data_IF_187248528973
#
_entry.id   IF_187248528973
#
_cell.length_a   1.000
_cell.length_b   1.000
_cell.length_c   1.000
_cell.angle_alpha   90.00
_cell.angle_beta   90.00
_cell.angle_gamma   90.00
#
_symmetry.space_group_name_H-M   'P 1'
#
loop_
_entity.id
_entity.type
_entity.pdbx_description
1 polymer ?
#
# COMPACT_ATOMS: atom_id res chain seq x y z
N UNK A 1 -25.11 -23.78 -36.27
CA UNK A 1 -24.28 -24.03 -34.89
C UNK A 1 -25.13 -23.43 -33.98
N UNK A 2 -26.01 -23.61 -33.15
CA UNK A 2 -26.54 -23.13 -32.06
C UNK A 2 -25.28 -22.91 -31.41
N UNK A 3 -24.80 -21.57 -31.16
CA UNK A 3 -23.96 -20.66 -29.87
C UNK A 3 -24.76 -20.90 -28.73
N UNK A 4 -24.82 -21.65 -27.74
CA UNK A 4 -25.63 -21.66 -26.76
C UNK A 4 -24.74 -20.20 -25.74
N UNK A 5 -24.93 -19.58 -26.18
CA UNK A 5 -24.94 -18.25 -25.13
C UNK A 5 -25.13 -18.56 -23.81
N UNK A 6 -24.44 -18.94 -23.01
CA UNK A 6 -24.50 -19.17 -22.12
C UNK A 6 -24.05 -17.68 -20.82
N UNK A 7 -24.72 -17.55 -20.06
CA UNK A 7 -24.95 -16.05 -19.60
C UNK A 7 -24.24 -16.44 -17.82
N UNK A 8 -23.63 -16.29 -17.51
CA UNK A 8 -23.40 -16.72 -15.78
C UNK A 8 -23.98 -15.33 -14.83
N UNK A 9 -24.71 -15.64 -13.77
CA UNK A 9 -25.04 -14.57 -13.02
C UNK A 9 -24.34 -15.02 -11.56
N UNK A 10 -23.74 -14.07 -11.15
CA UNK A 10 -23.00 -14.34 -9.42
C UNK A 10 -24.41 -13.93 -8.56
N UNK A 11 -25.09 -14.15 -8.03
CA UNK A 11 -25.82 -13.73 -6.88
C UNK A 11 -24.75 -14.02 -5.04
N UNK A 12 -25.13 -13.19 -4.69
CA UNK A 12 -25.01 -12.84 -3.15
C UNK A 12 -26.55 -13.93 -2.50
N UNK A 13 -25.78 -15.23 -1.68
CA UNK A 13 -26.72 -15.73 -1.02
C UNK A 13 -26.91 -15.33 0.58
N UNK A 14 -28.38 -15.64 0.84
CA UNK A 14 -28.74 -15.13 2.50
C UNK A 14 -28.14 -15.46 3.64
N UNK A 15 -27.20 -16.83 3.17
CA UNK A 15 -26.84 -17.93 4.03
C UNK A 15 -25.64 -17.61 5.04
N UNK A 16 -25.88 -17.73 6.29
CA UNK A 16 -25.32 -17.51 7.26
C UNK A 16 -23.78 -17.98 7.96
N UNK A 17 -23.71 -19.05 6.76
CA UNK A 17 -22.31 -19.64 6.73
C UNK A 17 -21.34 -19.06 5.01
N UNK A 18 -20.89 -17.58 5.20
CA UNK A 18 -19.78 -17.28 4.80
C UNK A 18 -18.86 -18.40 3.66
N UNK A 19 -19.56 -18.62 2.94
CA UNK A 19 -18.28 -19.74 1.79
C UNK A 19 -17.08 -18.74 1.19
N UNK A 20 -15.85 -19.42 1.70
CA UNK A 20 -14.79 -18.29 1.07
C UNK A 20 -14.70 -18.30 -0.24
N UNK A 21 -14.26 -17.10 -0.73
CA UNK A 21 -14.30 -16.91 -2.21
C UNK A 21 -13.10 -15.80 -2.65
N UNK A 22 -12.50 -16.22 -3.11
CA UNK A 22 -11.42 -14.78 -4.02
C UNK A 22 -10.83 -14.99 -5.29
N UNK A 23 -11.47 -14.50 -5.84
CA UNK A 23 -11.11 -14.47 -7.67
C UNK A 23 -9.69 -14.37 -8.36
N UNK A 24 -8.81 -14.25 -6.62
CA UNK A 24 -7.52 -14.04 -6.72
C UNK A 24 -6.26 -14.89 -7.18
N UNK A 25 -5.58 -14.76 -7.42
CA UNK A 25 -4.43 -15.85 -7.56
C UNK A 25 -4.03 -16.53 -6.25
N UNK A 26 -3.73 -17.33 -6.07
CA UNK A 26 -3.25 -18.33 -4.86
C UNK A 26 -1.35 -17.28 -4.61
N UNK A 27 -1.05 -16.94 -5.06
CA UNK A 27 0.15 -15.91 -5.41
C UNK A 27 -0.64 -14.69 -6.25
N UNK A 28 -0.85 -13.76 -5.92
CA UNK A 28 -0.98 -12.31 -6.20
C UNK A 28 0.24 -12.26 -6.99
N UNK A 29 -0.08 -11.59 -8.46
CA UNK A 29 1.23 -11.54 -9.04
C UNK A 29 2.53 -11.96 -8.53
N UNK A 30 2.79 -13.36 -8.83
CA UNK A 30 3.86 -13.78 -8.98
C UNK A 30 5.24 -13.75 -9.57
N UNK A 31 4.18 -13.08 -10.96
CA UNK A 31 5.56 -12.88 -12.35
C UNK A 31 6.48 -11.62 -11.75
N UNK A 32 5.92 -11.08 -10.68
CA UNK A 32 6.70 -9.93 -10.49
C UNK A 32 7.76 -10.12 -9.01
N UNK A 33 7.43 -11.41 -8.57
CA UNK A 33 8.07 -11.74 -7.55
C UNK A 33 9.73 -11.35 -7.11
N UNK A 34 10.46 -10.74 -6.19
CA UNK A 34 11.91 -10.99 -5.82
C UNK A 34 12.71 -12.04 -6.32
N UNK A 35 14.02 -11.43 -6.78
CA UNK A 35 15.06 -12.81 -7.16
C UNK A 35 15.21 -13.26 -5.56
N UNK A 36 15.50 -15.03 -5.99
CA UNK A 36 15.24 -16.12 -4.97
C UNK A 36 13.95 -16.58 -4.45
N UNK A 37 12.76 -15.99 -5.21
CA UNK A 37 11.34 -16.44 -4.82
C UNK A 37 11.20 -17.71 -5.71
N UNK A 38 10.95 -18.69 -5.33
CA UNK A 38 10.26 -19.60 -6.04
C UNK A 38 9.47 -19.60 -6.57
N UNK A 39 8.45 -18.61 -5.99
CA UNK A 39 7.13 -18.45 -6.47
C UNK A 39 6.15 -19.62 -5.88
N UNK A 40 6.45 -20.54 -5.01
CA UNK A 40 5.25 -21.82 -4.98
C UNK A 40 4.57 -21.86 -3.47
N UNK A 41 4.88 -20.63 -3.16
CA UNK A 41 4.05 -20.60 -2.07
C UNK A 41 3.05 -19.91 -2.12
N UNK A 42 2.06 -20.34 -1.09
CA UNK A 42 0.56 -19.73 -1.13
C UNK A 42 -0.08 -18.83 -0.34
N UNK A 43 0.00 -17.82 -0.58
CA UNK A 43 0.32 -16.39 -0.11
C UNK A 43 -1.76 -16.59 0.42
N UNK A 44 -2.76 -16.59 -0.83
CA UNK A 44 -3.98 -16.45 -0.71
C UNK A 44 -4.74 -18.06 -0.66
N UNK A 45 -4.98 -18.70 -0.04
CA UNK A 45 -5.41 -20.20 0.20
C UNK A 45 -7.15 -20.50 -0.45
N UNK A 46 -7.35 -19.24 -0.46
CA UNK A 46 -8.60 -19.46 -0.89
C UNK A 46 -8.94 -18.84 -2.68
N UNK A 47 -7.70 -17.97 -3.30
CA UNK A 47 -7.76 -17.93 -4.66
C UNK A 47 -7.73 -18.99 -5.53
N UNK A 48 -8.85 -18.61 -6.30
CA UNK A 48 -9.23 -19.50 -7.16
C UNK A 48 -8.70 -19.04 -8.66
N UNK A 49 -7.74 -17.55 -9.18
CA UNK A 49 -7.66 -17.28 -10.16
C UNK A 49 -8.72 -16.80 -11.07
N UNK A 50 -9.98 -16.66 -10.63
CA UNK A 50 -11.36 -16.49 -11.52
C UNK A 50 -10.82 -15.19 -12.34
N UNK A 51 -10.28 -14.55 -11.67
CA UNK A 51 -9.86 -12.41 -12.23
C UNK A 51 -9.23 -12.73 -12.79
N UNK A 52 -7.73 -13.88 -13.38
CA UNK A 52 -6.90 -13.80 -14.28
C UNK A 52 -7.40 -14.92 -15.27
N UNK A 53 -8.80 -15.33 -15.25
CA UNK A 53 -8.93 -16.57 -16.18
C UNK A 53 -9.82 -15.67 -17.35
N UNK A 54 -9.57 -16.03 -18.32
CA UNK A 54 -10.12 -15.50 -19.66
C UNK A 54 -11.68 -16.55 -20.27
N UNK A 55 -12.61 -15.82 -19.59
CA UNK A 55 -14.16 -16.07 -20.42
C UNK A 55 -14.34 -15.97 -21.40
N UNK A 56 -13.73 -17.10 -22.53
CA UNK A 56 -14.56 -16.59 -23.69
C UNK A 56 -15.64 -16.79 -24.22
N UNK A 57 -16.79 -16.46 -24.66
CA UNK A 57 -17.57 -16.15 -25.77
C UNK A 57 -19.01 -15.92 -24.88
N UNK A 58 -18.49 -15.77 -23.68
CA UNK A 58 -19.80 -15.56 -22.28
C UNK A 58 -19.79 -14.69 -21.39
N UNK A 59 -20.81 -13.31 -21.40
CA UNK A 59 -20.64 -12.38 -20.96
C UNK A 59 -20.68 -13.27 -19.05
N UNK A 60 -19.99 -12.62 -18.11
CA UNK A 60 -20.77 -12.94 -16.54
C UNK A 60 -21.22 -11.22 -15.89
N UNK A 61 -22.29 -11.50 -15.46
CA UNK A 61 -22.52 -10.42 -14.80
C UNK A 61 -23.39 -10.57 -12.99
N UNK A 62 -22.97 -9.36 -11.98
CA UNK A 62 -23.08 -9.46 -10.55
C UNK A 62 -24.41 -8.86 -10.80
N UNK A 63 -25.37 -9.91 -9.87
CA UNK A 63 -27.00 -9.36 -9.84
C UNK A 63 -27.08 -9.08 -8.27
N UNK A 64 -27.01 -7.73 -7.72
CA UNK A 64 -27.60 -7.18 -6.40
C UNK A 64 -29.07 -8.03 -5.54
N UNK A 65 -29.12 -8.02 -4.92
CA UNK A 65 -30.28 -8.88 -4.03
C UNK A 65 -31.57 -9.02 -4.92
N UNK A 66 -32.00 -7.78 -5.24
CA UNK A 66 -33.16 -7.58 -6.15
C UNK A 66 -33.26 -8.12 -7.23
N UNK A 67 -32.34 -8.19 -8.09
CA UNK A 67 -31.93 -8.56 -9.32
C UNK A 67 -32.00 -10.38 -9.27
N UNK A 68 -31.51 -10.73 -8.22
CA UNK A 68 -30.77 -11.87 -7.69
C UNK A 68 -32.31 -13.00 -7.67
N UNK A 69 -33.22 -12.12 -6.84
CA UNK A 69 -34.09 -12.44 -6.60
C UNK A 69 -35.55 -12.72 -7.64
N UNK A 70 -35.67 -11.55 -8.71
CA UNK A 70 -36.25 -11.76 -9.89
C UNK A 70 -36.03 -12.71 -10.97
N UNK A 71 -34.46 -12.76 -10.78
CA UNK A 71 -33.78 -13.98 -11.61
C UNK A 71 -34.00 -15.34 -11.37
N UNK A 72 -34.02 -15.43 -10.06
CA UNK A 72 -34.42 -16.92 -9.63
C UNK A 72 -35.68 -16.99 -9.69
N UNK A 73 -37.05 -16.21 -9.36
CA UNK A 73 -38.50 -15.88 -9.58
C UNK A 73 -38.62 -16.37 -11.19
N UNK A 74 -37.93 -16.12 -12.31
CA UNK A 74 -37.93 -16.18 -13.70
C UNK A 74 -37.62 -17.11 -14.31
N UNK A 75 -36.24 -17.89 -13.35
CA UNK A 75 -35.84 -19.47 -13.74
C UNK A 75 -36.48 -20.24 -13.41
N UNK A 76 -36.63 -20.32 -12.10
CA UNK A 76 -38.33 -20.94 -11.42
C UNK A 76 -39.48 -21.09 -12.05
N UNK A 77 -40.30 -20.19 -13.00
CA UNK A 77 -40.99 -19.69 -14.34
C UNK A 77 -40.55 -20.82 -15.11
N UNK A 78 -39.44 -20.57 -15.31
CA UNK A 78 -39.41 -21.80 -16.71
C UNK A 78 -39.03 -22.71 -16.34
N UNK A 79 -39.06 -23.09 -15.30
CA UNK A 79 -38.78 -24.68 -15.34
C UNK A 79 -40.06 -25.35 -14.79
N UNK A 80 -41.26 -24.24 -13.62
CA UNK A 80 -42.61 -24.90 -13.92
C UNK A 80 -43.03 -25.10 -15.18
N UNK A 81 -43.06 -24.23 -16.32
CA UNK A 81 -43.60 -24.31 -17.93
C UNK A 81 -42.91 -25.42 -18.66
N UNK A 82 -41.68 -26.01 -18.03
CA UNK A 82 -41.19 -27.71 -18.62
C UNK A 82 -40.95 -26.34 -19.99
N UNK A 83 -40.13 -25.50 -19.64
CA UNK A 83 -39.02 -24.68 -21.39
C UNK A 83 -39.95 -24.38 -22.26
N UNK A 84 -41.68 -25.13 -22.35
CA UNK A 84 -42.31 -24.92 -23.45
C UNK A 84 -42.65 -23.84 -24.09
N UNK A 85 -42.10 -22.34 -23.50
CA UNK A 85 -42.17 -21.43 -23.89
C UNK A 85 -41.02 -20.44 -23.14
N UNK A 86 -39.78 -20.36 -23.39
CA UNK A 86 -39.29 -19.70 -22.78
C UNK A 86 -39.48 -17.80 -22.99
N UNK A 87 -40.15 -17.49 -22.36
CA UNK A 87 -40.10 -16.22 -22.02
C UNK A 87 -39.47 -15.18 -21.46
N UNK A 88 -38.81 -16.06 -20.03
CA UNK A 88 -38.64 -14.93 -19.58
C UNK A 88 -37.01 -15.21 -20.04
N UNK A 89 -36.12 -14.60 -20.50
CA UNK A 89 -35.04 -14.94 -21.04
C UNK A 89 -34.34 -13.17 -20.49
N UNK A 90 -32.85 -13.72 -20.35
CA UNK A 90 -31.90 -12.44 -19.89
C UNK A 90 -30.68 -12.46 -21.03
N UNK A 91 -30.99 -11.03 -21.35
CA UNK A 91 -30.10 -10.38 -22.27
C UNK A 91 -29.10 -9.58 -21.88
N UNK A 92 -27.70 -9.62 -22.07
CA UNK A 92 -26.64 -8.77 -21.44
C UNK A 92 -25.81 -8.41 -22.50
N UNK A 93 -25.81 -6.82 -23.01
CA UNK A 93 -24.65 -6.70 -23.71
C UNK A 93 -23.30 -6.02 -22.62
N UNK A 94 -22.29 -6.69 -23.05
CA UNK A 94 -21.14 -6.60 -22.84
C UNK A 94 -20.04 -6.43 -23.58
N UNK A 95 -20.39 -5.36 -24.73
CA UNK A 95 -19.34 -6.07 -26.06
C UNK A 95 -18.01 -5.13 -25.58
N UNK A 96 -16.62 -5.60 -25.94
CA UNK A 96 -15.20 -5.24 -25.56
C UNK A 96 -14.64 -5.04 -26.61
N UNK A 97 -14.39 -4.01 -26.79
CA UNK A 97 -13.68 -3.60 -28.74
C UNK A 97 -12.14 -4.01 -28.47
N UNK A 98 -11.73 -4.53 -27.34
CA UNK A 98 -10.32 -5.05 -27.35
C UNK A 98 -9.98 -6.61 -27.28
N UNK A 99 -11.50 -7.06 -27.56
CA UNK A 99 -11.57 -8.63 -27.94
C UNK A 99 -10.77 -9.90 -28.21
N UNK A 100 -9.82 -10.47 -28.30
CA UNK A 100 -9.15 -11.24 -28.92
C UNK A 100 -8.04 -10.57 -29.24
N UNK A 101 -7.67 -9.53 -28.65
CA UNK A 101 -6.09 -8.92 -29.05
C UNK A 101 -5.35 -8.82 -27.65
N UNK A 102 -3.92 -8.58 -27.88
CA UNK A 102 -3.09 -8.58 -26.37
C UNK A 102 -2.82 -6.99 -27.03
N UNK A 103 -2.25 -6.42 -25.46
CA UNK A 103 -1.82 -5.04 -24.88
C UNK A 103 -1.05 -4.39 -26.20
N UNK A 104 -0.52 -4.86 -26.93
CA UNK A 104 0.29 -4.41 -28.10
C UNK A 104 -0.24 -3.79 -29.01
N UNK A 105 -1.45 -4.43 -29.61
CA UNK A 105 -2.27 -4.57 -30.46
C UNK A 105 -3.05 -3.82 -30.17
N UNK A 106 -3.95 -3.74 -29.38
CA UNK A 106 -5.08 -3.17 -28.67
C UNK A 106 -4.46 -1.53 -28.70
N UNK A 107 -3.89 -1.21 -28.12
CA UNK A 107 -3.15 0.07 -27.74
C UNK A 107 -2.38 0.89 -29.10
N UNK A 108 -1.48 -0.54 -30.39
CA UNK A 108 -1.54 0.14 -31.63
C UNK A 108 -2.71 0.77 -32.43
N UNK A 109 -4.14 0.00 -31.79
CA UNK A 109 -5.21 0.26 -33.06
C UNK A 109 -6.13 1.40 -32.25
N UNK A 110 -5.95 1.99 -31.04
CA UNK A 110 -6.62 2.77 -29.94
C UNK A 110 -8.09 1.88 -29.76
N UNK A 111 -8.14 0.71 -28.96
CA UNK A 111 -8.91 -0.28 -28.83
C UNK A 111 -9.02 -0.22 -27.36
N UNK A 112 -7.53 0.03 -26.55
CA UNK A 112 -7.58 0.04 -25.20
C UNK A 112 -7.04 0.90 -24.26
N UNK A 113 -7.31 1.30 -23.37
CA UNK A 113 -5.95 1.91 -22.67
C UNK A 113 -5.52 1.01 -21.58
N UNK A 114 -3.59 1.96 -21.10
CA UNK A 114 -3.00 1.63 -20.11
C UNK A 114 -4.01 1.83 -18.05
N UNK A 115 -3.94 0.31 -17.59
CA UNK A 115 -4.51 0.35 -16.64
C UNK A 115 -3.36 1.81 -15.64
N UNK A 116 -3.68 2.63 -14.71
CA UNK A 116 -3.04 3.20 -14.05
C UNK A 116 -3.79 4.65 -12.64
N UNK A 117 -3.18 5.00 -12.30
CA UNK A 117 -3.53 6.25 -11.78
C UNK A 117 -2.51 6.59 -11.45
N UNK A 118 -3.19 7.55 -10.47
CA UNK A 118 -1.89 9.15 -9.46
C UNK A 118 -1.88 8.30 -7.74
N UNK A 119 -0.46 7.98 -8.03
CA UNK A 119 0.14 7.56 -6.53
C UNK A 119 0.11 8.78 -5.57
N UNK A 120 -0.26 9.06 -4.19
CA UNK A 120 -0.14 9.99 -3.57
C UNK A 120 0.78 10.12 -2.84
N UNK A 121 1.56 11.10 -2.61
CA UNK A 121 2.60 11.17 -1.71
C UNK A 121 2.88 12.45 -0.89
N UNK A 122 3.43 12.71 0.37
CA UNK A 122 3.12 13.49 1.31
C UNK A 122 4.73 13.42 2.02
N UNK A 123 4.98 14.55 2.22
CA UNK A 123 6.42 13.80 3.69
C UNK A 123 6.27 15.17 4.20
N UNK A 124 7.47 14.85 5.56
CA UNK A 124 7.18 15.78 6.83
C UNK A 124 8.39 15.10 7.42
N UNK A 125 9.35 16.32 7.50
CA UNK A 125 8.79 17.83 7.49
C UNK A 125 8.93 17.83 5.87
N UNK A 126 8.06 19.34 5.14
CA UNK A 126 8.39 18.95 3.86
C UNK A 126 9.52 18.92 3.15
N UNK A 127 9.31 18.08 2.04
CA UNK A 127 10.64 18.17 0.98
C UNK A 127 10.91 19.40 0.54
N UNK A 128 12.36 19.92 0.68
CA UNK A 128 12.75 21.21 -0.40
C UNK A 128 11.97 20.84 -1.45
N UNK A 129 10.93 21.97 -2.21
CA UNK A 129 10.86 22.02 -3.27
C UNK A 129 11.69 23.01 -4.09
N UNK A 130 11.62 22.65 -5.27
CA UNK A 130 12.27 23.83 -5.98
C UNK A 130 11.28 24.73 -6.28
N UNK A 131 12.08 25.58 -6.18
CA UNK A 131 11.55 27.63 -6.37
C UNK A 131 10.05 27.44 -7.34
N UNK A 132 8.94 27.23 -6.96
CA UNK A 132 8.05 27.42 -8.11
C UNK A 132 7.67 28.74 -8.66
N UNK A 133 7.08 29.48 -9.81
CA UNK A 133 7.31 30.22 -10.44
C UNK A 133 6.34 31.94 -9.86
N UNK A 134 5.66 31.45 -8.94
CA UNK A 134 4.86 32.21 -7.89
C UNK A 134 6.11 33.23 -7.25
N UNK A 135 7.47 33.20 -7.09
CA UNK A 135 8.52 33.82 -6.71
C UNK A 135 9.03 34.40 -7.73
N UNK A 136 9.03 34.64 -8.95
CA UNK A 136 9.79 34.68 -9.96
C UNK A 136 8.79 36.52 -10.29
N UNK A 137 7.81 36.83 -9.95
CA UNK A 137 7.56 38.45 -10.30
C UNK A 137 8.35 39.69 -10.41
N UNK A 138 9.23 39.60 -9.63
CA UNK A 138 10.61 40.19 -9.32
C UNK A 138 12.15 39.73 -9.52
N UNK A 139 12.05 38.28 -10.00
CA UNK A 139 13.38 37.93 -9.50
C UNK A 139 13.62 37.64 -10.93
N UNK A 140 15.18 37.97 -10.73
CA UNK A 140 16.15 38.09 -11.84
C UNK A 140 17.02 36.46 -12.11
N UNK A 141 17.04 36.03 -13.40
CA UNK A 141 17.35 34.51 -14.12
C UNK A 141 18.51 34.57 -12.56
N UNK A 142 19.53 35.23 -12.85
CA UNK A 142 21.12 34.92 -11.86
C UNK A 142 19.68 34.91 -9.72
N UNK A 143 19.19 35.53 -9.50
CA UNK A 143 18.38 35.00 -8.57
C UNK A 143 17.64 33.87 -8.36
N UNK A 144 17.52 33.60 -9.54
CA UNK A 144 16.21 32.00 -9.21
C UNK A 144 17.61 30.98 -9.06
N UNK A 145 18.58 31.24 -10.00
CA UNK A 145 19.22 30.32 -9.64
C UNK A 145 20.02 30.15 -7.86
N UNK A 146 20.20 31.37 -7.98
CA UNK A 146 20.51 31.70 -6.21
C UNK A 146 19.73 31.14 -5.67
N UNK A 147 18.17 30.90 -5.63
CA UNK A 147 17.57 30.75 -4.62
C UNK A 147 17.29 28.96 -4.73
N UNK A 148 17.19 28.42 -5.94
CA UNK A 148 17.35 27.10 -6.17
C UNK A 148 18.63 26.50 -5.57
N UNK A 149 20.13 27.49 -5.40
CA UNK A 149 21.09 27.12 -5.34
C UNK A 149 20.72 27.24 -3.33
N UNK A 150 19.99 28.49 -2.95
CA UNK A 150 19.69 28.39 -1.60
C UNK A 150 18.79 27.37 -0.87
N UNK A 151 17.77 27.02 -1.93
CA UNK A 151 17.54 25.99 -1.42
C UNK A 151 18.00 24.41 -1.38
N UNK A 152 18.59 24.70 -2.42
CA UNK A 152 19.93 23.12 -1.83
C UNK A 152 21.10 23.02 -0.88
N UNK A 153 21.48 24.52 -0.49
CA UNK A 153 22.30 24.87 0.28
C UNK A 153 21.51 24.99 1.34
N UNK A 154 20.00 25.17 1.82
CA UNK A 154 19.20 24.82 3.04
C UNK A 154 19.15 23.20 2.88
N UNK A 155 18.86 22.74 2.26
CA UNK A 155 18.75 21.25 2.25
C UNK A 155 20.43 20.84 2.54
N UNK A 156 21.09 21.08 2.41
CA UNK A 156 22.57 20.66 2.22
C UNK A 156 23.02 21.40 4.21
N UNK A 157 22.47 22.39 4.08
CA UNK A 157 22.40 23.14 5.70
C UNK A 157 21.84 23.14 6.76
N UNK A 158 20.22 22.05 6.66
CA UNK A 158 19.60 21.84 7.49
C UNK A 158 20.39 19.71 7.85
N UNK A 159 20.83 19.89 8.73
CA UNK A 159 21.40 18.33 8.93
C UNK A 159 20.76 17.49 9.00
N UNK A 160 19.13 17.24 7.99
CA UNK A 160 18.87 15.81 7.47
C UNK A 160 19.07 15.05 7.06
N UNK A 161 19.52 14.06 7.53
CA UNK A 161 19.96 12.54 6.65
C UNK A 161 19.68 12.86 5.15
N UNK A 162 20.57 12.74 4.41
CA UNK A 162 19.91 12.41 2.88
C UNK A 162 19.30 11.55 2.38
N UNK A 163 18.96 10.35 3.66
CA UNK A 163 18.13 9.43 3.20
C UNK A 163 16.64 9.56 4.21
N UNK A 164 15.53 8.64 3.69
CA UNK A 164 14.03 8.58 3.79
C UNK A 164 13.32 7.55 4.67
N UNK A 165 12.50 7.88 5.58
CA UNK A 165 11.53 6.65 5.73
C UNK A 165 10.43 6.41 5.03
N UNK A 166 10.04 5.87 4.24
CA UNK A 166 9.15 5.32 3.66
C UNK A 166 8.06 4.72 4.12
N UNK A 167 7.08 5.12 4.49
CA UNK A 167 5.75 4.68 5.03
C UNK A 167 5.05 4.36 3.51
N UNK A 168 4.43 3.59 3.22
CA UNK A 168 3.77 3.06 2.01
C UNK A 168 2.49 2.33 2.21
N UNK A 169 1.18 2.59 1.43
CA UNK A 169 0.14 2.13 1.53
C UNK A 169 -0.29 1.51 -0.07
N UNK A 170 -1.45 0.79 -0.01
CA UNK A 170 -2.06 0.40 -1.88
C UNK A 170 -3.22 1.25 -1.50
N UNK A 171 -3.80 2.21 -2.49
CA UNK A 171 -4.54 2.95 -2.70
C UNK A 171 -5.91 2.27 -3.65
N UNK A 172 -5.28 1.04 -3.90
CA UNK A 172 -6.09 0.58 -5.13
C UNK A 172 -7.02 -0.95 -4.52
N UNK A 173 -7.91 -2.04 -5.10
CA UNK A 173 -8.38 -2.77 -4.78
C UNK A 173 -8.51 -3.29 -6.13
N UNK A 174 -9.19 -4.96 -5.97
CA UNK A 174 -9.54 -5.32 -7.00
C UNK A 174 -10.84 -6.29 -6.54
N UNK A 175 -11.81 -7.10 -7.72
CA UNK A 175 -12.72 -7.30 -7.69
C UNK A 175 -12.90 -8.15 -9.61
N UNK A 176 -14.04 -9.50 -9.04
CA UNK A 176 -13.91 -10.13 -10.58
C UNK A 176 -14.73 -9.13 -11.13
N UNK A 177 -15.45 -7.98 -10.90
CA UNK A 177 -16.47 -7.18 -11.24
C UNK A 177 -15.56 -5.62 -10.79
N UNK A 178 -14.88 -4.88 -11.51
CA UNK A 178 -14.78 -3.37 -11.49
C UNK A 178 -14.99 -2.80 -10.49
N UNK A 179 -16.33 -3.30 -10.71
CA UNK A 179 -17.43 -1.62 -10.03
C UNK A 179 -17.43 -2.14 -8.53
N UNK A 180 -17.12 -3.49 -8.34
CA UNK A 180 -17.41 -3.75 -7.29
C UNK A 180 -16.00 -3.87 -6.12
N UNK A 181 -14.71 -3.37 -6.40
CA UNK A 181 -13.75 -3.24 -5.92
C UNK A 181 -13.71 -2.40 -4.84
N UNK A 182 -14.16 -2.93 -3.62
CA UNK A 182 -14.22 -2.31 -2.12
C UNK A 182 -13.00 -2.42 -1.78
N UNK A 183 -12.64 -3.85 -1.29
CA UNK A 183 -10.80 -4.01 -0.58
C UNK A 183 -11.39 -3.48 0.48
N UNK A 184 -12.19 -3.27 1.62
CA UNK A 184 -12.46 -2.59 2.94
C UNK A 184 -11.09 -3.38 3.93
N UNK A 185 -10.89 -4.31 3.48
CA UNK A 185 -9.79 -5.05 4.42
C UNK A 185 -8.61 -4.98 3.30
N UNK A 186 -8.49 -5.17 2.86
CA UNK A 186 -7.42 -6.14 1.82
C UNK A 186 -6.56 -4.68 1.46
N UNK A 187 -7.09 -3.64 0.83
CA UNK A 187 -6.56 -2.28 0.73
C UNK A 187 -7.01 -1.19 1.59
N UNK A 188 -7.96 -0.82 1.88
CA UNK A 188 -8.39 0.36 2.35
C UNK A 188 -7.76 0.61 3.95
N UNK A 189 -8.18 -0.91 4.76
CA UNK A 189 -7.15 -0.69 6.17
C UNK A 189 -6.28 -0.45 6.51
N UNK A 190 -5.03 -0.47 5.66
CA UNK A 190 -3.80 -0.44 5.66
C UNK A 190 -3.71 1.29 5.34
N UNK A 191 -4.59 1.74 3.97
CA UNK A 191 -4.49 3.38 3.68
C UNK A 191 -4.93 3.94 4.78
N UNK A 192 -6.08 3.46 5.52
CA UNK A 192 -6.34 4.33 6.67
C UNK A 192 -5.67 4.38 8.05
N UNK A 193 -5.13 3.95 7.92
CA UNK A 193 -3.73 3.54 9.25
C UNK A 193 -2.70 4.26 9.18
N UNK A 194 -2.20 4.57 7.45
CA UNK A 194 -1.17 4.88 7.12
C UNK A 194 -1.54 6.47 7.57
N UNK A 195 -2.65 6.92 7.32
CA UNK A 195 -3.34 8.37 7.20
C UNK A 195 -3.56 8.95 8.53
N UNK A 196 -4.19 8.08 9.26
CA UNK A 196 -4.04 8.05 10.89
C UNK A 196 -3.05 8.39 11.43
N UNK A 197 -2.09 7.06 11.12
CA UNK A 197 -0.10 7.39 11.61
C UNK A 197 -0.21 8.62 11.19
N UNK A 198 0.32 8.92 9.88
CA UNK A 198 0.71 10.61 9.23
C UNK A 198 0.39 12.05 10.24
N UNK A 199 -1.10 11.80 10.31
CA UNK A 199 -1.70 12.94 11.32
C UNK A 199 -0.96 13.29 12.71
N UNK A 200 -1.46 11.70 13.19
CA UNK A 200 -0.91 11.74 14.87
C UNK A 200 1.04 11.55 14.69
N UNK A 201 1.50 11.49 13.99
CA UNK A 201 2.82 11.60 13.58
C UNK A 201 3.24 13.01 13.54
N UNK A 202 2.63 13.59 12.77
CA UNK A 202 2.55 15.58 12.06
C UNK A 202 2.06 16.29 13.42
N UNK A 203 1.27 15.74 13.68
CA UNK A 203 0.93 16.44 15.34
C UNK A 203 2.19 16.31 16.41
N UNK A 204 2.84 15.49 16.59
CA UNK A 204 3.44 15.04 17.05
C UNK A 204 4.76 16.00 16.86
N UNK A 205 5.14 15.64 15.76
CA UNK A 205 6.40 16.75 15.19
C UNK A 205 5.87 18.49 15.08
N UNK A 206 4.78 19.05 15.00
CA UNK A 206 4.34 20.01 15.37
C UNK A 206 4.32 20.73 16.67
N UNK A 207 4.17 19.95 17.74
CA UNK A 207 3.89 20.05 19.31
C UNK A 207 5.29 19.96 19.45
N UNK A 208 6.51 19.21 19.08
CA UNK A 208 7.87 19.24 19.93
C UNK A 208 8.33 20.66 19.66
N UNK A 209 7.79 21.51 17.88
CA UNK A 209 8.46 22.46 17.75
C UNK A 209 8.06 23.31 17.95
N UNK A 210 6.89 23.68 18.70
CA UNK A 210 6.24 24.58 19.38
C UNK A 210 6.80 24.70 20.71
N UNK A 211 7.44 23.61 21.40
CA UNK A 211 7.37 23.21 22.86
C UNK A 211 9.60 24.10 22.30
N UNK A 212 9.99 24.28 21.86
CA UNK A 212 11.16 24.48 22.03
C UNK A 212 10.69 26.38 22.30
N UNK A 213 11.54 26.39 23.48
CA UNK A 213 11.97 28.08 23.84
C UNK A 213 10.00 28.17 25.36
N UNK A 214 11.20 28.10 26.25
CA UNK A 214 10.46 28.57 27.89
C UNK A 214 10.60 29.62 28.08
N UNK A 215 10.90 30.64 26.94
CA UNK A 215 10.85 32.15 26.80
C UNK A 215 9.43 33.02 25.98
N UNK A 216 8.68 32.29 25.61
CA UNK A 216 7.64 32.61 24.52
C UNK A 216 7.71 33.54 23.73
N UNK A 217 9.05 33.06 23.58
CA UNK A 217 9.90 33.81 21.85
C UNK A 217 9.28 32.89 20.66
N UNK A 218 8.83 32.89 19.73
CA UNK A 218 8.92 32.48 18.18
C UNK A 218 9.70 32.94 18.22
N UNK A 219 11.58 31.90 17.78
CA UNK A 219 12.15 32.06 16.79
C UNK A 219 12.03 31.25 15.74
N UNK A 220 12.74 31.83 14.43
CA UNK A 220 12.37 30.42 13.57
C UNK A 220 12.93 28.81 13.82
N UNK A 221 11.61 28.16 13.83
CA UNK A 221 11.39 26.34 14.50
C UNK A 221 12.75 25.98 13.76
N UNK A 222 13.10 26.04 12.74
CA UNK A 222 14.57 25.72 12.45
C UNK A 222 15.89 25.24 13.03
N UNK A 223 16.07 26.66 13.57
CA UNK A 223 17.11 26.39 14.22
C UNK A 223 16.75 26.28 15.89
N UNK A 224 15.82 26.07 16.49
CA UNK A 224 15.36 25.28 17.86
C UNK A 224 15.55 23.70 17.97
N UNK A 225 15.39 23.60 16.57
CA UNK A 225 15.59 21.81 16.65
C UNK A 225 17.13 21.46 16.04
N UNK A 226 18.00 22.35 15.53
CA UNK A 226 19.19 21.90 15.45
C UNK A 226 20.08 22.32 17.00
N UNK A 227 19.62 23.29 17.66
CA UNK A 227 19.83 23.37 18.66
C UNK A 227 20.23 22.82 20.11
N UNK A 228 18.75 21.97 20.04
CA UNK A 228 18.76 20.66 20.67
C UNK A 228 19.56 19.38 20.46
N UNK A 229 19.66 19.55 19.09
CA UNK A 229 20.68 18.21 18.98
C UNK A 229 20.07 17.05 18.03
N UNK A 230 18.78 17.36 18.15
CA UNK A 230 17.90 16.19 16.96
C UNK A 230 17.86 16.87 15.86
N UNK A 231 18.29 15.28 15.04
CA UNK A 231 17.98 15.27 13.54
C UNK A 231 16.82 14.43 13.38
N UNK A 232 16.28 15.25 12.41
CA UNK A 232 14.98 14.79 12.20
C UNK A 232 14.68 14.38 10.61
N UNK A 233 14.63 13.07 10.99
CA UNK A 233 14.83 12.38 8.90
C UNK A 233 13.32 12.62 8.28
N UNK A 234 13.53 12.99 7.19
CA UNK A 234 12.51 13.02 6.39
C UNK A 234 11.39 11.59 6.13
N UNK A 235 10.33 11.59 6.87
CA UNK A 235 9.29 10.76 6.54
C UNK A 235 8.35 10.82 5.42
N UNK A 236 8.84 9.66 4.76
CA UNK A 236 7.46 9.99 3.41
C UNK A 236 6.10 8.83 3.50
N UNK A 237 5.52 9.33 3.42
CA UNK A 237 3.55 8.59 3.20
C UNK A 237 3.24 8.44 1.72
N UNK A 238 3.10 7.45 1.42
CA UNK A 238 2.65 7.23 -0.27
C UNK A 238 1.80 5.98 -0.24
N UNK A 239 0.31 6.65 -1.09
CA UNK A 239 -0.90 6.06 -1.42
C UNK A 239 -0.25 5.16 -2.55
N UNK A 240 0.15 4.09 -3.14
CA UNK A 240 0.58 3.27 -4.58
C UNK A 240 -0.86 3.44 -5.34
N UNK A 241 -0.98 3.62 -6.26
CA UNK A 241 -2.05 3.49 -6.98
C UNK A 241 -1.76 2.35 -8.34
N UNK A 242 -2.72 1.37 -8.27
CA UNK A 242 -2.27 0.53 -9.63
C UNK A 242 -1.71 -0.62 -8.78
N UNK A 243 -1.99 -1.17 -7.78
CA UNK A 243 -0.93 -2.02 -7.23
C UNK A 243 -0.97 -2.80 -7.54
N UNK A 244 -2.18 -3.53 -8.11
CA UNK A 244 -2.75 -5.05 -8.17
C UNK A 244 -2.54 -4.85 -9.77
N UNK A 245 -1.71 -3.95 -10.40
CA UNK A 245 -1.70 -3.85 -11.74
C UNK A 245 -0.40 -3.90 -12.14
N UNK A 246 0.24 -4.77 -11.24
CA UNK A 246 1.84 -5.05 -12.03
C UNK A 246 2.99 -3.94 -10.65
N UNK A 247 2.30 -3.73 -9.58
CA UNK A 247 2.85 -2.79 -9.01
C UNK A 247 3.34 -1.17 -9.53
N UNK A 248 2.24 -1.36 -10.35
CA UNK A 248 2.76 0.01 -11.46
C UNK A 248 3.11 1.16 -10.42
N UNK A 249 2.24 1.80 -9.47
CA UNK A 249 2.73 2.77 -8.62
C UNK A 249 3.60 2.96 -7.97
N UNK A 250 4.13 1.86 -7.30
CA UNK A 250 5.35 1.87 -6.43
C UNK A 250 6.51 1.76 -7.38
N UNK A 251 6.22 0.89 -8.11
CA UNK A 251 8.01 0.87 -9.08
C UNK A 251 7.63 2.06 -9.94
N UNK A 252 6.73 2.93 -10.44
CA UNK A 252 7.00 4.32 -10.78
C UNK A 252 8.21 5.32 -9.53
N UNK A 253 7.23 4.93 -8.49
CA UNK A 253 8.16 5.90 -7.24
C UNK A 253 9.50 5.58 -7.40
N UNK A 254 9.74 4.02 -7.12
CA UNK A 254 11.01 3.73 -6.57
C UNK A 254 11.66 4.33 -7.81
N UNK A 255 11.57 3.75 -9.04
CA UNK A 255 12.22 4.57 -10.39
C UNK A 255 11.90 6.25 -10.43
N UNK A 256 11.31 7.15 -9.98
CA UNK A 256 11.65 8.56 -9.90
C UNK A 256 12.57 9.01 -8.65
N UNK A 257 12.43 8.02 -7.84
CA UNK A 257 13.29 8.13 -6.66
C UNK A 257 14.87 7.97 -7.23
N UNK A 258 15.43 6.85 -7.51
CA UNK A 258 16.60 6.61 -8.56
C UNK A 258 17.04 7.28 -9.67
N UNK A 259 16.12 8.17 -9.98
CA UNK A 259 16.64 9.34 -11.30
C UNK A 259 17.35 10.31 -10.76
N UNK A 260 18.40 10.32 -11.10
CA UNK A 260 19.35 11.56 -11.34
C UNK A 260 18.60 12.96 -11.56
N UNK A 261 18.18 13.98 -10.83
CA UNK A 261 17.61 15.35 -11.16
C UNK A 261 17.87 16.07 -12.72
N UNK A 262 17.25 15.68 -13.70
CA UNK A 262 17.44 15.99 -14.93
C UNK A 262 16.67 17.48 -14.95
N UNK A 263 17.27 18.13 -14.34
CA UNK A 263 16.02 19.68 -14.69
C UNK A 263 14.99 19.69 -13.39
N UNK A 264 14.48 20.70 -12.94
CA UNK A 264 13.24 21.13 -11.97
C UNK A 264 12.19 21.80 -12.75
N UNK A 265 12.71 21.77 -14.26
CA UNK A 265 11.65 22.32 -15.20
C UNK A 265 11.70 21.67 -16.78
N UNK A 266 11.05 21.04 -17.42
CA UNK A 266 11.44 20.54 -18.41
C UNK A 266 11.23 19.10 -18.82
N UNK A 267 10.74 18.65 -20.25
CA UNK A 267 10.81 17.28 -20.40
C UNK A 267 11.79 16.04 -19.71
N UNK A 268 11.42 15.73 -18.63
CA UNK A 268 12.71 14.73 -18.03
C UNK A 268 12.80 15.50 -16.50
N UNK A 269 11.78 16.16 -16.54
CA UNK A 269 11.73 16.63 -14.25
C UNK A 269 10.77 15.37 -13.60
N UNK A 270 11.33 15.29 -12.69
CA UNK A 270 10.82 14.11 -11.42
C UNK A 270 9.61 14.36 -11.52
N UNK A 271 8.55 13.94 -11.24
CA UNK A 271 7.58 13.23 -10.35
C UNK A 271 7.61 13.73 -8.88
N UNK A 272 8.65 13.51 -8.41
CA UNK A 272 8.58 13.50 -7.30
C UNK A 272 10.09 14.82 -6.54
N UNK A 273 8.99 15.55 -6.69
CA UNK A 273 9.96 17.05 -6.39
C UNK A 273 11.15 16.89 -4.74
N UNK A 274 12.39 17.45 -4.53
CA UNK A 274 12.81 16.78 -3.34
C UNK A 274 13.09 15.73 -2.72
N UNK A 275 12.16 15.03 -3.53
CA UNK A 275 12.80 13.71 -3.27
C UNK A 275 13.15 12.74 -4.10
N UNK A 276 13.30 12.91 -5.65
CA UNK A 276 14.36 12.44 -6.56
C UNK A 276 15.95 12.29 -6.24
N UNK A 277 16.61 11.37 -6.21
CA UNK A 277 17.76 11.60 -5.91
C UNK A 277 18.59 10.65 -4.35
N UNK A 278 17.20 10.81 -3.62
CA UNK A 278 17.25 10.45 -1.96
C UNK A 278 17.36 9.24 -1.98
N UNK A 279 18.38 8.57 -1.16
CA UNK A 279 18.42 7.00 -0.31
C UNK A 279 16.89 6.74 0.49
N UNK A 280 15.89 6.04 0.16
CA UNK A 280 15.05 5.29 1.11
C UNK A 280 15.94 4.58 1.69
N UNK A 281 15.98 4.80 3.57
CA UNK A 281 16.85 3.99 4.61
C UNK A 281 16.29 2.79 5.25
N UNK A 282 14.55 3.15 5.22
CA UNK A 282 13.86 2.22 5.80
C UNK A 282 12.43 2.81 4.72
N UNK A 283 11.76 1.28 5.03
CA UNK A 283 10.63 0.87 4.83
C UNK A 283 9.31 0.31 5.25
N UNK A 284 8.45 0.92 5.66
CA UNK A 284 7.50 0.15 6.41
C UNK A 284 6.28 0.42 5.85
N UNK A 285 5.66 -0.85 5.49
CA UNK A 285 4.22 -0.89 4.12
C UNK A 285 3.55 -1.35 5.15
N UNK A 286 1.93 -0.97 4.86
CA UNK A 286 0.73 -1.36 5.25
C UNK A 286 0.14 -2.31 4.92
N UNK A 287 -0.22 -3.15 4.31
CA UNK A 287 -1.35 -3.86 3.63
C UNK A 287 -2.19 -4.17 4.79
N UNK A 288 -2.93 -5.68 4.43
CA UNK A 288 -4.15 -5.53 5.49
C UNK A 288 -3.98 -6.09 6.52
N UNK A 289 -4.38 -5.03 7.45
CA UNK A 289 -4.52 -4.92 9.36
C UNK A 289 -6.14 -4.72 9.83
N UNK A 290 -7.21 -4.36 9.12
CA UNK A 290 -8.06 -4.22 9.48
C UNK A 290 -9.21 -5.71 9.76
N UNK A 291 -9.39 -6.97 9.40
CA UNK A 291 -9.84 -7.79 9.89
C UNK A 291 -10.95 -7.86 10.67
N UNK A 292 -12.31 -7.79 10.63
CA UNK A 292 -12.58 -7.68 11.82
C UNK A 292 -12.97 -9.60 12.58
N UNK A 293 -12.61 -9.45 13.66
CA UNK A 293 -12.48 -10.81 14.56
C UNK A 293 -13.63 -11.66 13.94
N UNK A 294 -14.94 -11.44 13.87
CA UNK A 294 -16.20 -11.69 13.33
C UNK A 294 -16.01 -12.43 11.62
N UNK A 295 -15.48 -12.10 11.32
CA UNK A 295 -14.72 -12.70 9.97
C UNK A 295 -14.24 -13.96 9.86
N UNK A 296 -13.35 -14.18 10.97
CA UNK A 296 -12.38 -15.13 11.58
C UNK A 296 -12.71 -16.29 11.90
N UNK A 297 -12.71 -17.88 11.65
CA UNK A 297 -12.68 -18.27 12.32
C UNK A 297 -12.51 -18.19 13.82
N UNK A 298 -13.01 -18.45 15.19
CA UNK A 298 -12.76 -18.19 16.50
C UNK A 298 -11.81 -19.41 16.89
N UNK A 299 -11.17 -20.31 16.10
CA UNK A 299 -9.89 -20.82 16.58
C UNK A 299 -8.90 -19.95 15.75
N UNK A 300 -8.48 -19.05 15.57
CA UNK A 300 -7.71 -18.01 15.18
C UNK A 300 -7.43 -16.94 16.11
N UNK A 301 -6.28 -16.97 17.07
CA UNK A 301 -5.91 -15.88 18.36
C UNK A 301 -5.94 -14.55 17.78
N UNK A 302 -7.07 -13.71 17.70
CA UNK A 302 -6.79 -12.29 17.55
C UNK A 302 -6.89 -11.27 18.66
N UNK A 303 -5.66 -10.00 18.56
CA UNK A 303 -6.17 -9.47 17.18
C UNK A 303 -3.92 -9.00 17.17
N UNK A 304 -3.69 -10.23 17.01
CA UNK A 304 -2.08 -9.29 16.65
C UNK A 304 -2.25 -8.89 15.22
N UNK A 305 -0.82 -8.13 15.08
CA UNK A 305 -0.60 -7.33 14.11
C UNK A 305 0.98 -8.38 13.80
N UNK A 306 0.94 -8.67 12.32
CA UNK A 306 2.30 -9.30 12.14
C UNK A 306 3.28 -8.41 11.20
N UNK A 307 4.60 -8.40 11.40
CA UNK A 307 5.65 -7.66 10.92
C UNK A 307 6.93 -8.45 9.69
N UNK A 308 6.41 -9.03 8.72
CA UNK A 308 6.81 -9.07 7.76
C UNK A 308 8.50 -8.77 7.38
N UNK A 309 9.23 -9.09 7.85
CA UNK A 309 10.74 -8.17 7.48
C UNK A 309 11.36 -8.89 5.99
N UNK A 310 11.47 -8.21 5.49
CA UNK A 310 12.57 -8.51 4.22
C UNK A 310 13.81 -8.91 4.97
N UNK A 311 14.13 -10.53 5.15
CA UNK A 311 15.34 -10.90 5.80
C UNK A 311 16.44 -10.03 4.78
N UNK A 312 16.56 -10.20 3.26
CA UNK A 312 17.91 -9.21 2.60
C UNK A 312 17.92 -8.29 3.36
N UNK A 313 17.50 -7.18 3.87
CA UNK A 313 17.66 -6.10 4.86
C UNK A 313 18.10 -6.09 6.09
N UNK A 314 18.71 -7.38 6.53
CA UNK A 314 19.45 -7.75 8.01
C UNK A 314 18.86 -6.97 8.82
N UNK A 315 19.67 -6.75 9.88
CA UNK A 315 19.74 -6.60 11.12
C UNK A 315 18.81 -4.97 10.33
N UNK A 316 19.09 -3.89 9.86
CA UNK A 316 18.16 -2.66 9.20
C UNK A 316 16.70 -3.09 9.50
N UNK A 317 16.03 -4.21 8.61
CA UNK A 317 15.16 -4.80 9.09
C UNK A 317 14.71 -5.18 10.44
N UNK A 318 15.42 -5.62 11.38
CA UNK A 318 15.01 -6.23 12.60
C UNK A 318 15.04 -4.72 13.85
N UNK A 319 16.00 -3.53 13.00
CA UNK A 319 15.72 -2.25 13.98
C UNK A 319 14.06 -1.82 13.23
N UNK A 320 13.52 -1.77 12.15
CA UNK A 320 12.38 -1.70 12.62
C UNK A 320 11.33 -2.38 13.22
N UNK A 321 11.72 -3.98 12.70
CA UNK A 321 10.56 -4.79 13.93
C UNK A 321 10.61 -4.21 15.36
N UNK A 322 11.98 -3.97 15.70
CA UNK A 322 12.08 -3.78 17.50
C UNK A 322 11.36 -2.32 17.78
N UNK A 323 11.71 -1.22 16.88
CA UNK A 323 10.98 -0.21 17.23
C UNK A 323 9.19 -0.33 17.05
N UNK A 324 8.64 -0.83 16.41
CA UNK A 324 7.67 -1.07 16.15
C UNK A 324 6.98 -2.14 17.87
N UNK A 325 7.62 -2.98 18.07
CA UNK A 325 7.48 -4.14 18.97
C UNK A 325 7.17 -2.89 19.92
N UNK A 326 8.03 -1.90 20.28
CA UNK A 326 8.14 -1.15 21.40
C UNK A 326 7.35 -0.57 21.66
N UNK A 327 7.17 0.54 20.29
CA UNK A 327 6.37 1.42 20.25
C UNK A 327 4.21 0.95 20.49
N UNK A 328 4.70 -0.40 19.90
CA UNK A 328 3.19 -1.11 20.68
C UNK A 328 2.87 -1.21 22.17
N UNK A 329 4.16 -1.83 22.69
CA UNK A 329 4.13 -1.55 24.18
C UNK A 329 3.83 -0.46 25.04
N UNK A 330 4.67 0.63 24.74
CA UNK A 330 3.74 2.27 25.04
C UNK A 330 2.50 2.26 25.64
N UNK A 331 1.38 2.07 24.92
CA UNK A 331 0.20 1.99 25.11
C UNK A 331 -0.62 0.83 26.04
N UNK A 332 -0.19 -0.09 26.61
CA UNK A 332 -0.30 -1.11 27.53
C UNK A 332 -1.36 -0.63 28.99
N UNK A 333 -0.71 0.58 29.32
CA UNK A 333 -1.49 1.06 30.56
C UNK A 333 -2.87 1.61 30.53
N UNK A 334 -3.73 1.02 30.51
CA UNK A 334 -5.09 1.43 30.73
C UNK A 334 -6.23 0.90 29.60
N UNK A 335 -5.60 1.24 28.29
CA UNK A 335 -6.63 0.85 27.25
C UNK A 335 -5.72 -0.67 26.41
N UNK A 336 -6.76 -1.21 25.88
CA UNK A 336 -5.95 -2.71 25.22
C UNK A 336 -5.05 -2.85 24.04
N UNK A 337 -3.83 -2.88 24.61
CA UNK A 337 -2.97 -2.49 23.92
C UNK A 337 -2.88 -3.08 22.88
N UNK A 338 -1.97 -3.00 21.55
CA UNK A 338 -2.04 -3.81 20.29
C UNK A 338 -0.45 -4.65 20.53
N UNK A 339 -0.97 -6.01 20.01
CA UNK A 339 0.09 -6.94 19.83
C UNK A 339 0.50 -6.86 18.42
N UNK A 340 1.45 -6.55 18.24
CA UNK A 340 2.59 -6.78 17.16
C UNK A 340 4.02 -7.33 17.41
N UNK A 341 3.72 -8.50 16.87
CA UNK A 341 4.75 -9.93 16.03
C UNK A 341 5.61 -10.04 15.02
N UNK A 342 6.90 -10.31 14.92
CA UNK A 342 7.52 -10.86 14.08
C UNK A 342 7.20 -12.01 13.17
N UNK A 343 6.55 -11.88 11.69
CA UNK A 343 5.95 -12.56 11.25
C UNK A 343 6.86 -13.86 10.81
N UNK A 344 6.71 -15.55 11.23
CA UNK A 344 7.45 -16.83 11.00
C UNK A 344 6.57 -17.94 10.39
N UNK A 345 5.64 -17.67 9.68
CA UNK A 345 4.87 -18.49 8.97
C UNK A 345 5.03 -17.95 7.74
N UNK A 346 5.50 -17.17 7.18
CA UNK A 346 6.40 -17.25 5.82
C UNK A 346 7.18 -18.21 5.36
N UNK A 347 7.41 -18.50 4.52
CA UNK A 347 8.60 -19.43 3.94
C UNK A 347 9.76 -18.87 4.30
N UNK A 348 11.42 -19.60 4.39
CA UNK A 348 12.51 -18.71 4.26
C UNK A 348 13.09 -19.31 2.97
N UNK A 349 13.85 -18.59 2.51
CA UNK A 349 14.76 -18.83 1.14
C UNK A 349 16.07 -18.10 1.56
N UNK A 350 16.86 -19.27 0.85
CA UNK A 350 18.30 -19.62 1.55
C UNK A 350 18.90 -18.70 2.48
N UNK A 351 20.03 -17.89 2.42
CA UNK A 351 20.23 -16.86 4.12
C UNK A 351 19.43 -15.90 3.95
N UNK A 352 18.37 -15.49 3.03
CA UNK A 352 17.90 -13.86 2.91
C UNK A 352 17.12 -14.38 3.98
N UNK A 353 16.80 -15.40 5.38
CA UNK A 353 15.77 -14.64 5.68
C UNK A 353 14.18 -15.11 5.39
N UNK A 354 13.25 -14.90 6.05
CA UNK A 354 11.88 -14.84 5.49
C UNK A 354 11.35 -13.77 4.51
N UNK A 355 11.15 -14.00 3.51
CA UNK A 355 10.34 -13.04 2.62
C UNK A 355 8.88 -12.53 3.51
N UNK A 356 8.63 -11.10 2.72
CA UNK A 356 7.47 -10.74 3.13
C UNK A 356 6.48 -10.83 1.85
N UNK A 357 5.26 -11.03 2.15
CA UNK A 357 4.16 -11.21 1.54
C UNK A 357 4.34 -10.17 -0.01
N UNK A 358 3.09 -10.61 -1.20
CA UNK A 358 3.09 -9.87 -2.15
C UNK A 358 2.65 -8.12 -2.01
N UNK A 359 3.61 -7.02 -2.14
CA UNK A 359 3.33 -5.78 -1.60
C UNK A 359 4.19 -4.94 -2.63
N UNK A 360 3.44 -3.47 -2.60
CA UNK A 360 4.62 -2.62 -3.14
C UNK A 360 6.29 -2.59 -2.45
N UNK A 361 6.74 -3.18 -1.37
CA UNK A 361 8.38 -3.45 -1.24
C UNK A 361 8.69 -4.01 -2.55
N UNK A 362 8.04 -4.87 -2.74
CA UNK A 362 8.73 -6.03 -4.26
C UNK A 362 9.24 -5.10 -5.27
N UNK A 363 8.68 -3.58 -5.83
CA UNK A 363 9.22 -2.78 -6.08
C UNK A 363 10.60 -2.55 -6.19
N UNK A 364 11.07 -1.99 -4.62
CA UNK A 364 12.15 -2.02 -3.66
C UNK A 364 13.42 -2.97 -4.07
N UNK A 365 12.75 -4.33 -3.32
CA UNK A 365 13.60 -5.65 -3.38
C UNK A 365 14.08 -5.87 -4.41
N UNK A 366 13.43 -6.03 -5.71
CA UNK A 366 14.29 -6.07 -7.32
C UNK A 366 15.14 -5.48 -7.54
N UNK A 367 15.01 -4.39 -7.32
CA UNK A 367 16.03 -3.15 -7.43
C UNK A 367 17.64 -3.56 -6.51
N UNK A 368 16.86 -3.93 -5.18
CA UNK A 368 18.32 -3.54 -4.07
C UNK A 368 17.55 -5.01 -3.24
N UNK A 369 18.35 -5.89 -3.22
CA UNK A 369 17.60 -7.17 -2.64
C UNK A 369 18.11 -6.85 -1.05
N UNK A 370 18.83 -5.88 -0.52
CA UNK A 370 19.30 -5.36 0.99
C UNK A 370 18.09 -4.17 1.26
N UNK A 371 17.07 -3.77 0.61
CA UNK A 371 16.29 -2.92 1.10
C UNK A 371 16.00 -3.37 2.72
N UNK A 372 16.10 -2.68 3.37
CA UNK A 372 15.46 -2.77 4.92
C UNK A 372 14.13 -1.78 4.89
N UNK A 373 13.33 -3.11 5.27
CA UNK A 373 11.90 -2.95 4.98
C UNK A 373 11.23 -3.94 5.79
N UNK A 374 10.03 -3.54 5.63
CA UNK A 374 8.84 -4.14 6.57
C UNK A 374 7.90 -4.14 5.90
N UNK A 375 6.69 -4.99 5.94
CA UNK A 375 5.58 -5.85 5.69
C UNK A 375 4.45 -5.44 7.18
N UNK A 376 3.15 -4.66 7.14
CA UNK A 376 2.47 -5.35 8.47
C UNK A 376 1.40 -5.59 7.53
N UNK A 377 0.89 -6.77 8.08
CA UNK A 377 -0.43 -7.50 8.31
C UNK A 377 -1.22 -8.50 9.42
N UNK A 378 -2.43 -8.81 9.06
CA UNK A 378 -2.68 -8.87 10.14
C UNK A 378 -2.55 -11.01 10.28
N UNK A 379 -1.93 -11.16 9.40
CA UNK A 379 -1.25 -12.71 9.39
C UNK A 379 -0.05 -13.06 9.22
N UNK A 380 0.37 -14.16 9.51
CA UNK A 380 1.63 -14.58 9.94
C UNK A 380 2.22 -15.48 8.82
N UNK A 381 1.32 -15.98 7.84
CA UNK A 381 1.71 -16.69 7.09
C UNK A 381 0.75 -16.53 5.53
N UNK A 382 -0.19 -17.09 5.66
CA UNK A 382 -1.19 -17.35 4.77
C UNK A 382 -2.28 -16.30 4.97
N UNK A 383 -2.99 -15.96 3.97
CA UNK A 383 -4.06 -14.90 4.38
C UNK A 383 -5.10 -15.32 4.87
N UNK A 384 -5.63 -14.71 6.08
CA UNK A 384 -6.65 -15.59 6.56
C UNK A 384 -8.23 -14.45 6.19
N UNK A 385 -7.79 -13.99 5.00
CA UNK A 385 -9.33 -13.34 4.80
C UNK A 385 -9.48 -13.93 3.53
N UNK A 386 -10.96 -14.73 3.81
CA UNK A 386 -11.46 -15.90 2.39
C UNK A 386 -11.98 -15.37 1.36
N UNK A 387 -12.24 -13.45 1.66
CA UNK A 387 -12.72 -12.55 0.28
C UNK A 387 -11.67 -11.73 -0.11
N UNK A 388 -10.40 -11.80 0.28
CA UNK A 388 -9.46 -11.32 -0.71
C UNK A 388 -9.28 -11.10 -2.21
N UNK A 389 -9.82 -9.46 -2.56
CA UNK A 389 -9.66 -9.28 -4.11
C UNK A 389 -11.10 -9.61 -4.48
N UNK A 390 -12.16 -9.68 -3.77
CA UNK A 390 -13.55 -9.62 -4.55
C UNK A 390 -14.48 -8.52 -3.98
N UNK A 391 -15.50 -8.79 -4.39
CA UNK A 391 -16.89 -7.72 -4.10
C UNK A 391 -17.56 -8.20 -2.45
N UNK A 392 -16.85 -8.70 -2.10
CA UNK A 392 -17.73 -8.94 -0.81
C UNK A 392 -16.46 -8.79 0.47
N UNK A 393 -15.85 -8.04 -0.27
CA UNK A 393 -14.61 -7.45 1.49
C UNK A 393 -15.11 -5.96 1.09
N UNK A 394 -16.21 -5.64 1.53
CA UNK A 394 -17.23 -4.39 1.55
C UNK A 394 -17.44 -4.38 2.68
N UNK A 395 -18.02 -3.31 2.98
CA UNK A 395 -18.57 -2.75 4.56
C UNK A 395 -17.56 -2.59 5.56
N UNK A 396 -18.42 -1.81 6.30
CA UNK A 396 -17.63 -1.45 7.95
C UNK A 396 -17.31 -2.30 8.62
N UNK A 397 -18.35 -3.47 8.71
CA UNK A 397 -18.44 -4.66 9.19
C UNK A 397 -16.67 -5.68 8.85
N UNK A 398 -16.38 -5.26 7.67
CA UNK A 398 -15.21 -6.36 7.09
C UNK A 398 -14.16 -6.09 8.44
N UNK A 399 -13.96 -5.09 9.10
CA UNK A 399 -12.77 -4.14 9.47
C UNK A 399 -13.08 -3.94 10.76
N UNK A 400 -11.86 -4.21 12.00
CA UNK A 400 -11.87 -3.52 13.47
C UNK A 400 -11.06 -2.15 13.52
N UNK A 401 -12.17 -1.56 13.55
CA UNK A 401 -11.45 0.82 13.59
C UNK A 401 -10.90 0.70 14.79
N UNK A 402 -11.29 -0.17 15.82
CA UNK A 402 -10.00 0.01 17.07
C UNK A 402 -9.15 -0.73 17.04
N UNK A 403 -8.98 -1.86 16.27
CA UNK A 403 -7.48 -2.42 16.21
C UNK A 403 -6.32 -1.25 15.21
N UNK A 404 -7.66 -1.17 14.00
CA UNK A 404 -6.39 -0.44 13.40
C UNK A 404 -5.95 1.52 13.88
N UNK A 405 -6.89 2.14 14.66
CA UNK A 405 -6.47 3.01 15.51
C UNK A 405 -5.61 2.94 16.56
N UNK A 406 -5.52 1.99 17.59
CA UNK A 406 -3.95 1.60 18.55
C UNK A 406 -2.94 0.85 17.44
N UNK A 407 -3.04 0.37 16.31
CA UNK A 407 -1.96 0.36 15.14
C UNK A 407 -1.34 1.33 14.72
N UNK A 408 -2.57 2.62 14.62
CA UNK A 408 -1.91 4.29 13.74
C UNK A 408 -1.45 4.61 15.02
N UNK A 409 -1.02 4.77 15.97
CA UNK A 409 -0.88 5.36 17.14
C UNK A 409 0.33 4.67 17.53
N UNK A 410 0.77 3.09 17.53
CA UNK A 410 1.46 2.83 17.79
C UNK A 410 2.68 2.67 16.45
N UNK A 411 2.08 3.06 15.31
CA UNK A 411 3.04 3.46 14.20
C UNK A 411 3.52 4.80 14.20
N UNK A 412 2.77 5.57 14.50
CA UNK A 412 3.18 6.88 14.74
C UNK A 412 4.29 7.37 15.87
N UNK A 413 3.92 6.49 16.49
CA UNK A 413 5.27 6.25 17.95
C UNK A 413 6.45 5.91 17.67
N UNK A 414 6.31 4.91 16.82
CA UNK A 414 7.63 3.70 16.16
C UNK A 414 8.69 5.12 15.27
N UNK A 415 7.67 5.62 14.07
CA UNK A 415 8.31 6.89 13.34
C UNK A 415 9.17 8.01 14.17
N UNK A 416 8.08 8.52 15.23
CA UNK A 416 8.89 9.04 16.16
C UNK A 416 10.17 8.85 16.47
N UNK A 417 10.27 7.72 17.19
CA UNK A 417 11.66 7.02 17.41
C UNK A 417 12.44 6.77 16.55
N UNK A 418 12.31 6.41 15.58
CA UNK A 418 13.10 5.98 14.14
C UNK A 418 13.39 7.40 13.49
N UNK A 419 12.78 8.38 13.30
CA UNK A 419 12.74 9.93 13.05
C UNK A 419 13.90 10.77 13.42
N UNK A 420 13.29 10.52 15.43
CA UNK A 420 14.16 11.51 15.81
C UNK A 420 15.39 10.31 16.19
N UNK A 421 16.59 10.71 15.82
CA UNK A 421 17.58 10.27 16.40
C UNK A 421 18.76 11.26 16.86
N UNK A 422 19.34 10.95 17.73
CA UNK A 422 20.47 11.68 18.29
C UNK A 422 21.72 12.26 17.18
N UNK A 423 21.87 13.16 17.32
CA UNK A 423 23.58 13.51 16.24
C UNK A 423 24.07 12.63 16.24
N UNK A 424 24.48 11.94 17.48
CA UNK A 424 26.26 11.03 18.16
C UNK A 424 25.87 9.91 17.31
N UNK A 425 24.61 9.44 16.98
CA UNK A 425 24.64 7.91 16.52
C UNK A 425 24.99 7.73 15.18
N UNK A 426 25.09 8.11 14.06
CA UNK A 426 25.55 8.42 13.11
C UNK A 426 26.74 8.34 12.46
N UNK A 427 27.84 8.79 13.40
CA UNK A 427 29.27 8.71 13.58
C UNK A 427 29.35 7.53 13.80
N UNK A 428 28.93 6.54 14.54
CA UNK A 428 29.50 5.43 15.18
C UNK A 428 29.35 4.30 13.90
N UNK A 429 27.71 4.59 13.45
CA UNK A 429 27.73 3.26 11.85
C UNK A 429 28.48 3.19 11.04
N UNK A 430 28.60 4.31 10.47
CA UNK A 430 29.53 4.87 9.25
C UNK A 430 31.03 4.72 9.81
N UNK A 431 31.30 4.41 10.90
CA UNK A 431 32.87 3.89 11.54
C UNK A 431 32.81 2.37 11.32
N UNK A 432 31.55 1.71 11.80
CA UNK A 432 31.51 0.24 11.85
C UNK A 432 31.01 -0.35 10.04
N UNK A 433 30.92 0.70 9.03
CA UNK A 433 30.56 -0.11 7.76
C UNK A 433 32.04 0.41 6.85
N UNK A 434 32.95 1.27 7.18
CA UNK A 434 34.77 1.17 7.04
C UNK A 434 35.16 0.34 7.51
#
# INVERSE_FOLDING_TARGET
AAAAAAAAAVAASHSPSYSPFSPAKRYPQSDLRPAGDPGNHTWNPFGTGAAAARFDDFPIAFLDAEGTDLARTFAEDNVRRKYLKPDRVASVDLTMQADGLNSVTCIARGACFPVGGFSVVASVPPAPTPITKSSRRNATAAAAADAVAAAATAASNTNLGDGVILVSARLDATSLFHDLAAGANAAMSGLIVMLAAAEAYTQALYSWQRSGDASGNKTDDTAAAAAAGLHVKTVVFAAFAAEDWGYAGSRRFAHEMDVATVSATGPGASALPGLSGRTVDAIVELGAVGLAARRISASVATPTVYVHANGGGGPGSDAIVTALRAAAAVGAAGDAGIVIERATGAPRYGNAGHLPPPSSLFSFMRRRPDTRGVVLTEYDGEYIDPFHGSAFDVGTEAVDAARMARLAAALARALATMAFADAGAGATEAAAAA
#
